data_IF_225054398773
#
_entry.id   IF_225054398773
#
_cell.length_a   1.000
_cell.length_b   1.000
_cell.length_c   1.000
_cell.angle_alpha   90.00
_cell.angle_beta   90.00
_cell.angle_gamma   90.00
#
_symmetry.space_group_name_H-M   'P 1'
#
loop_
_entity.id
_entity.type
_entity.pdbx_description
1 polymer ?
#
# COMPACT_ATOMS: atom_id res chain seq x y z
N UNK A 1 -6.11 -10.48 1.83
CA UNK A 1 -5.22 -10.13 0.89
C UNK A 1 -3.29 -10.27 1.19
N UNK A 2 -3.16 -10.18 2.53
CA UNK A 2 -1.30 -11.01 2.77
C UNK A 2 -1.68 -12.13 2.90
N UNK A 3 -2.74 -12.84 2.80
CA UNK A 3 -2.41 -14.28 2.87
C UNK A 3 -2.73 -14.72 1.34
N UNK A 4 -3.45 -14.19 0.43
CA UNK A 4 -3.62 -14.71 -0.50
C UNK A 4 -1.80 -14.41 -1.31
N UNK A 5 -1.10 -13.32 -1.78
CA UNK A 5 0.10 -12.90 -1.66
C UNK A 5 0.58 -13.90 -1.18
N UNK A 6 0.92 -14.28 0.25
CA UNK A 6 1.79 -14.91 0.69
C UNK A 6 1.53 -16.22 0.41
N UNK A 7 0.18 -17.23 -0.18
CA UNK A 7 -0.17 -18.54 -0.99
C UNK A 7 0.33 -18.11 -2.38
N UNK A 8 0.46 -17.34 -2.90
CA UNK A 8 0.89 -17.04 -4.31
C UNK A 8 2.07 -16.90 -4.92
N UNK A 9 2.64 -16.46 -3.96
CA UNK A 9 4.32 -16.67 -3.28
C UNK A 9 4.56 -17.68 -3.15
N UNK A 10 3.91 -18.66 -2.35
CA UNK A 10 4.21 -19.95 -1.50
C UNK A 10 4.61 -20.81 -3.26
N UNK A 11 3.58 -20.60 -3.90
CA UNK A 11 3.53 -21.69 -4.94
C UNK A 11 4.62 -21.30 -5.93
N UNK A 12 5.22 -20.43 -6.14
CA UNK A 12 6.26 -20.18 -6.75
C UNK A 12 7.68 -20.44 -6.25
N UNK A 13 7.58 -19.79 -5.14
CA UNK A 13 8.91 -20.17 -4.43
C UNK A 13 9.27 -22.27 -3.89
N UNK A 14 7.92 -22.90 -3.82
CA UNK A 14 7.93 -24.40 -3.99
C UNK A 14 9.08 -24.93 -4.92
N UNK A 15 8.00 -24.02 -6.10
CA UNK A 15 8.50 -24.79 -7.42
C UNK A 15 9.86 -24.53 -7.80
N UNK A 16 10.48 -23.48 -7.68
CA UNK A 16 11.89 -22.62 -7.66
C UNK A 16 13.28 -23.30 -6.73
N UNK A 17 12.80 -23.63 -5.70
CA UNK A 17 13.89 -23.78 -4.54
C UNK A 17 14.91 -22.65 -4.04
N UNK A 18 14.00 -21.70 -3.96
CA UNK A 18 14.51 -20.04 -3.33
C UNK A 18 14.77 -20.08 -2.14
N UNK A 19 16.01 -19.50 -1.53
CA UNK A 19 16.72 -19.31 -0.59
C UNK A 19 15.45 -18.67 0.10
N UNK A 20 15.39 -19.47 1.68
CA UNK A 20 13.94 -18.83 2.66
C UNK A 20 14.28 -17.22 2.85
N UNK A 21 15.57 -17.36 2.88
CA UNK A 21 15.65 -15.30 2.97
C UNK A 21 15.39 -14.66 2.10
N UNK A 22 15.72 -14.39 1.16
CA UNK A 22 14.97 -13.85 -0.07
C UNK A 22 12.97 -13.55 0.11
N UNK A 23 12.74 -14.85 0.58
CA UNK A 23 10.98 -14.60 0.38
C UNK A 23 10.94 -14.24 1.57
N UNK A 24 11.46 -13.76 2.61
CA UNK A 24 11.25 -13.23 3.72
C UNK A 24 11.36 -11.57 3.43
N UNK A 25 12.48 -11.07 2.88
CA UNK A 25 12.74 -9.85 2.69
C UNK A 25 11.75 -9.34 1.53
N UNK A 26 11.29 -9.85 0.90
CA UNK A 26 10.54 -8.90 -0.23
C UNK A 26 9.12 -9.38 0.68
N UNK A 27 8.17 -10.29 1.30
CA UNK A 27 7.28 -10.16 2.13
C UNK A 27 7.39 -9.27 3.03
N UNK A 28 8.26 -8.80 3.83
CA UNK A 28 8.66 -7.31 4.42
C UNK A 28 8.29 -6.37 3.77
N UNK A 29 9.16 -6.33 2.18
CA UNK A 29 8.49 -5.17 1.53
C UNK A 29 7.31 -4.94 1.00
N UNK A 30 6.50 -6.15 0.79
CA UNK A 30 5.47 -6.03 -0.14
C UNK A 30 4.51 -5.35 1.26
N UNK A 31 5.04 -5.08 2.54
CA UNK A 31 3.59 -4.87 3.90
C UNK A 31 3.59 -2.95 3.79
N UNK A 32 4.28 -2.32 3.55
CA UNK A 32 4.08 -0.70 3.25
C UNK A 32 3.26 -0.64 2.24
N UNK A 33 3.16 -1.17 0.95
CA UNK A 33 2.24 -1.45 0.26
C UNK A 33 0.41 -1.58 0.23
N UNK A 34 0.53 -2.74 1.19
CA UNK A 34 -0.83 -3.08 1.60
C UNK A 34 -1.53 -2.17 2.76
N UNK A 35 -0.62 -2.38 3.91
CA UNK A 35 -1.35 -0.80 4.76
C UNK A 35 -1.57 0.66 3.91
N UNK A 36 -0.90 0.79 3.44
CA UNK A 36 -1.07 1.94 2.40
C UNK A 36 -2.54 1.84 1.74
N UNK A 37 -2.54 0.54 0.86
CA UNK A 37 -3.57 0.85 -0.15
C UNK A 37 -4.97 0.40 0.36
N UNK A 38 -5.02 -0.59 1.49
CA UNK A 38 -6.03 -1.08 1.78
C UNK A 38 -6.08 -1.01 3.46
N UNK A 39 -5.49 -0.85 4.34
CA UNK A 39 -5.70 -0.74 5.32
C UNK A 39 -6.57 0.65 6.34
N UNK A 40 -5.45 1.77 5.55
CA UNK A 40 -5.58 3.03 5.85
C UNK A 40 -7.40 3.86 5.67
N UNK A 41 -7.05 3.14 4.23
CA UNK A 41 -8.74 3.55 3.73
C UNK A 41 -9.80 3.10 4.68
N UNK A 42 -10.14 1.63 5.11
CA UNK A 42 -10.98 1.18 5.91
C UNK A 42 -11.16 2.02 7.18
N UNK A 43 -10.06 1.74 7.91
CA UNK A 43 -9.59 2.20 9.51
C UNK A 43 -10.14 3.11 9.46
N UNK A 44 -9.83 4.73 8.43
CA UNK A 44 -10.45 5.80 8.17
C UNK A 44 -12.00 5.81 8.33
N UNK A 45 -12.86 5.13 7.43
CA UNK A 45 -14.04 4.93 7.37
C UNK A 45 -14.56 4.54 9.16
N UNK A 46 -14.18 3.22 9.47
CA UNK A 46 -14.11 3.22 10.65
C UNK A 46 -14.26 3.87 11.89
N UNK A 47 -13.14 4.53 11.84
CA UNK A 47 -12.77 5.72 12.98
C UNK A 47 -13.63 6.63 12.74
N UNK A 48 -14.12 7.18 11.66
CA UNK A 48 -15.18 8.03 11.35
C UNK A 48 -16.23 8.08 12.27
N UNK A 49 -16.92 6.46 11.42
CA UNK A 49 -18.07 5.80 11.90
C UNK A 49 -18.27 5.48 13.75
N UNK A 50 -17.07 5.33 14.24
CA UNK A 50 -17.19 5.22 16.07
C UNK A 50 -16.96 6.17 16.09
N UNK A 51 -16.14 7.08 16.05
CA UNK A 51 -16.33 8.84 16.64
C UNK A 51 -17.65 9.02 17.28
N UNK A 52 -18.38 9.31 15.38
CA UNK A 52 -19.83 9.67 15.57
C UNK A 52 -20.59 9.10 16.40
N UNK A 53 -20.17 7.86 16.09
CA UNK A 53 -21.37 6.57 17.15
C UNK A 53 -21.12 7.02 18.34
N UNK A 54 -20.06 7.40 18.90
CA UNK A 54 -20.21 7.98 20.74
C UNK A 54 -20.12 8.69 20.52
N UNK A 55 -20.15 10.40 19.84
CA UNK A 55 -21.26 11.59 20.31
C UNK A 55 -22.70 11.37 20.16
N UNK A 56 -23.20 9.75 19.33
CA UNK A 56 -24.53 9.46 19.56
C UNK A 56 -24.98 9.35 20.88
N UNK A 57 -23.95 7.93 21.54
CA UNK A 57 -24.39 7.46 22.42
C UNK A 57 -24.09 8.12 23.83
N UNK A 58 -23.17 9.00 24.04
CA UNK A 58 -22.98 9.75 24.87
C UNK A 58 -23.84 11.18 25.12
N UNK A 59 -25.17 11.26 24.03
CA UNK A 59 -26.06 12.87 23.70
C UNK A 59 -25.34 13.97 23.83
N UNK A 60 -23.63 14.02 23.22
CA UNK A 60 -22.66 15.13 23.03
C UNK A 60 -23.56 15.47 22.00
N UNK A 61 -24.04 14.77 20.67
CA UNK A 61 -24.37 15.36 19.69
C UNK A 61 -25.60 16.22 20.11
N UNK A 62 -26.30 15.95 20.77
CA UNK A 62 -27.95 16.12 20.76
C UNK A 62 -27.58 17.56 21.54
N UNK A 63 -26.89 17.46 22.93
CA UNK A 63 -26.88 18.73 23.66
C UNK A 63 -25.90 19.67 23.17
N UNK A 64 -25.01 19.65 21.71
CA UNK A 64 -24.29 20.56 21.24
C UNK A 64 -25.72 21.63 20.59
N UNK A 65 -26.44 20.52 19.42
CA UNK A 65 -27.46 21.39 18.71
C UNK A 65 -28.82 21.93 19.67
N UNK A 66 -28.95 21.39 20.44
CA UNK A 66 -29.85 21.68 21.69
C UNK A 66 -28.89 23.44 22.50
N UNK A 67 -27.82 23.61 22.58
CA UNK A 67 -27.37 24.76 22.84
C UNK A 67 -27.02 25.86 21.12
N UNK A 68 -27.96 25.26 20.19
CA UNK A 68 -27.84 26.40 19.07
C UNK A 68 -26.84 26.49 18.47
N UNK A 69 -25.78 24.84 18.54
CA UNK A 69 -24.48 25.17 17.14
C UNK A 69 -25.19 24.25 16.73
N UNK A 70 -24.94 25.11 15.16
CA UNK A 70 -25.04 24.79 13.79
C UNK A 70 -24.38 23.29 13.48
N UNK A 71 -25.01 22.58 13.03
CA UNK A 71 -24.91 21.05 12.39
C UNK A 71 -22.77 21.00 11.24
N UNK A 72 -23.14 21.96 10.88
CA UNK A 72 -22.07 22.58 10.08
C UNK A 72 -20.77 22.54 11.02
N UNK A 73 -20.88 23.28 12.14
CA UNK A 73 -19.80 23.33 12.92
C UNK A 73 -19.17 22.07 13.69
N UNK A 74 -20.03 20.95 13.91
CA UNK A 74 -19.75 19.91 14.80
C UNK A 74 -18.85 18.97 13.78
N UNK A 75 -19.40 19.09 11.96
CA UNK A 75 -19.02 18.07 11.05
C UNK A 75 -17.56 18.97 10.41
N UNK A 76 -17.24 20.20 10.98
CA UNK A 76 -16.08 21.22 10.20
C UNK A 76 -14.99 20.16 10.83
N UNK A 77 -14.59 19.84 12.10
CA UNK A 77 -13.22 19.49 12.69
C UNK A 77 -13.29 17.58 11.99
N UNK A 78 -14.24 17.09 11.54
CA UNK A 78 -14.18 16.11 10.73
C UNK A 78 -13.80 16.12 9.60
N UNK A 79 -14.27 17.37 8.73
CA UNK A 79 -14.02 17.41 7.67
C UNK A 79 -12.41 17.73 7.15
N UNK A 80 -12.11 18.74 8.08
CA UNK A 80 -10.26 18.90 8.51
C UNK A 80 -9.93 17.96 8.93
N UNK A 81 -9.96 16.65 10.15
CA UNK A 81 -9.23 16.00 9.74
C UNK A 81 -8.65 14.77 8.47
N UNK A 82 -10.06 14.92 7.85
CA UNK A 82 -9.84 14.16 6.81
C UNK A 82 -9.08 14.84 5.57
N UNK A 83 -8.96 15.72 5.59
CA UNK A 83 -7.90 16.55 4.66
C UNK A 83 -6.73 16.63 5.41
N UNK A 84 -6.61 16.67 5.89
CA UNK A 84 -5.02 16.31 6.97
C UNK A 84 -4.20 14.69 6.72
N UNK A 85 -5.14 14.21 7.16
CA UNK A 85 -5.14 12.29 6.79
C UNK A 85 -4.79 12.07 5.07
N UNK A 86 -5.20 12.57 4.48
CA UNK A 86 -5.50 12.82 2.97
C UNK A 86 -3.78 12.95 2.70
N UNK A 87 -3.43 14.45 3.20
CA UNK A 87 -1.92 14.73 2.71
C UNK A 87 -1.12 14.33 3.34
N UNK A 88 -1.18 13.39 4.81
CA UNK A 88 -0.13 12.59 5.36
C UNK A 88 -0.33 11.35 4.59
N UNK A 89 -1.07 10.92 3.81
CA UNK A 89 -1.24 9.58 3.26
C UNK A 89 -0.78 9.98 1.68
N UNK A 90 -0.35 11.02 1.01
CA UNK A 90 -0.12 11.41 0.39
C UNK A 90 1.45 11.55 0.45
N UNK A 91 2.06 11.74 1.38
CA UNK A 91 3.47 12.32 1.79
C UNK A 91 4.44 10.43 2.23
N UNK A 92 3.04 9.83 2.81
CA UNK A 92 3.54 8.27 3.27
C UNK A 92 3.89 7.66 2.04
N UNK A 93 3.06 7.77 1.35
CA UNK A 93 3.00 6.96 -0.14
C UNK A 93 4.08 7.56 -1.27
N UNK A 94 4.43 8.33 -1.27
CA UNK A 94 5.74 9.10 -1.95
C UNK A 94 7.03 9.08 -0.99
N UNK A 95 6.97 8.91 0.01
CA UNK A 95 8.31 8.55 0.73
C UNK A 95 8.47 7.36 1.44
N UNK A 96 7.69 6.22 1.56
CA UNK A 96 7.94 5.49 2.18
C UNK A 96 7.46 4.05 0.68
N UNK A 97 6.08 4.33 0.48
CA UNK A 97 5.61 3.45 -0.25
C UNK A 97 6.68 2.89 -1.74
N UNK A 98 7.00 4.01 -2.28
CA UNK A 98 7.18 3.91 -3.75
C UNK A 98 9.00 3.62 -3.34
N UNK A 99 10.01 3.95 -2.67
CA UNK A 99 11.09 3.68 -2.50
C UNK A 99 11.36 1.93 -2.07
N UNK A 100 10.45 1.36 -0.82
CA UNK A 100 10.00 0.32 -0.85
C UNK A 100 10.03 -0.60 -1.62
N UNK A 101 8.87 -0.15 -2.54
CA UNK A 101 8.52 -1.00 -3.59
C UNK A 101 9.33 -1.22 -4.97
N UNK A 102 10.08 0.09 -5.30
CA UNK A 102 11.23 -0.24 -6.09
C UNK A 102 12.36 -1.15 -5.34
N UNK A 103 12.79 -1.49 -4.39
CA UNK A 103 13.34 -2.39 -3.50
C UNK A 103 12.91 -3.64 -3.81
N UNK A 104 11.28 -3.91 -3.73
CA UNK A 104 11.44 -5.32 -3.96
C UNK A 104 11.34 -5.05 -5.55
N UNK A 105 10.43 -4.75 -5.97
CA UNK A 105 11.04 -5.05 -7.54
C UNK A 105 12.05 -5.39 -7.94
N UNK A 106 13.07 -5.00 -7.31
CA UNK A 106 15.00 -5.31 -7.94
C UNK A 106 14.87 -7.12 -7.51
N UNK A 107 14.56 -7.02 -6.04
CA UNK A 107 14.44 -8.45 -5.79
C UNK A 107 13.90 -9.43 -6.38
N UNK A 108 12.51 -8.86 -6.55
CA UNK A 108 12.12 -9.76 -7.71
C UNK A 108 12.58 -10.34 -8.56
N UNK A 109 13.18 -8.89 -9.57
CA UNK A 109 13.85 -8.98 -10.99
C UNK A 109 14.53 -9.95 -10.92
N UNK A 110 15.68 -9.70 -9.69
CA UNK A 110 16.91 -10.99 -9.20
C UNK A 110 16.52 -12.18 -9.00
N UNK A 111 15.13 -12.25 -8.29
CA UNK A 111 14.74 -13.73 -8.21
C UNK A 111 13.85 -14.57 -9.76
N UNK A 112 13.48 -13.41 -10.50
CA UNK A 112 12.96 -13.68 -12.11
C UNK A 112 14.49 -14.38 -12.88
N UNK A 113 15.34 -13.20 -12.84
CA UNK A 113 16.75 -13.65 -13.59
C UNK A 113 17.85 -15.08 -13.24
N UNK A 114 17.03 -15.50 -12.19
CA UNK A 114 17.85 -16.58 -11.51
C UNK A 114 16.93 -17.59 -12.09
N UNK A 115 15.57 -17.19 -12.30
CA UNK A 115 14.65 -18.13 -12.95
C UNK A 115 14.70 -18.40 -14.61
N UNK A 116 15.72 -17.31 -15.40
CA UNK A 116 16.40 -17.23 -16.79
C UNK A 116 17.13 -18.01 -16.89
N UNK A 117 18.10 -18.38 -16.58
CA UNK A 117 19.40 -18.70 -16.45
C UNK A 117 19.20 -20.55 -17.46
N UNK A 118 18.07 -21.22 -17.18
CA UNK A 118 17.29 -22.78 -17.61
C UNK A 118 15.97 -22.28 -18.58
N UNK A 119 15.60 -20.75 -18.55
CA UNK A 119 14.15 -20.65 -19.67
C UNK A 119 14.28 -19.35 -20.23
N UNK A 120 15.41 -18.94 -20.45
CA UNK A 120 15.47 -17.41 -21.09
C UNK A 120 16.99 -16.63 -21.41
N UNK A 121 17.24 -17.57 -22.00
CA UNK A 121 18.64 -17.26 -23.14
C UNK A 121 18.38 -16.54 -24.34
N UNK A 122 17.01 -15.90 -24.24
CA UNK A 122 15.84 -15.87 -25.35
C UNK A 122 15.37 -14.52 -25.69
N UNK A 123 15.36 -13.87 -24.38
CA UNK A 123 14.60 -12.32 -24.24
C UNK A 123 14.58 -11.65 -23.19
N UNK A 124 15.83 -10.94 -24.05
CA UNK A 124 16.36 -9.45 -24.11
C UNK A 124 17.02 -8.58 -22.73
N UNK A 125 18.13 -8.58 -23.14
CA UNK A 125 19.30 -7.35 -22.75
C UNK A 125 18.50 -6.50 -22.38
N UNK A 126 18.07 -5.91 -21.40
CA UNK A 126 17.40 -4.02 -20.70
C UNK A 126 18.74 -3.36 -20.27
N UNK A 127 19.13 -2.52 -21.82
CA UNK A 127 20.41 -2.40 -21.57
C UNK A 127 19.62 -0.56 -21.58
N UNK A 128 19.17 0.65 -20.52
CA UNK A 128 18.71 1.65 -20.54
C UNK A 128 19.83 2.44 -20.53
N UNK A 129 19.80 2.97 -21.79
CA UNK A 129 21.16 4.16 -21.90
C UNK A 129 20.49 5.42 -21.40
N UNK A 130 21.07 6.67 -20.93
CA UNK A 130 20.12 8.08 -20.39
C UNK A 130 19.61 8.59 -21.29
N UNK A 131 18.79 8.71 -21.49
CA UNK A 131 18.01 9.73 -22.34
C UNK A 131 16.51 8.39 -23.54
N UNK A 132 15.41 8.56 -23.07
CA UNK A 132 14.19 8.16 -22.99
C UNK A 132 14.03 7.87 -24.23
N UNK A 133 14.13 6.42 -25.31
CA UNK A 133 13.74 6.05 -25.96
C UNK A 133 13.99 4.69 -25.94
N UNK A 134 12.32 3.90 -26.01
CA UNK A 134 12.66 2.52 -25.91
C UNK A 134 11.91 1.98 -27.49
N UNK A 135 13.10 1.15 -27.99
CA UNK A 135 12.77 0.57 -28.86
C UNK A 135 12.51 -0.74 -28.85
N UNK A 136 11.30 -1.49 -29.24
CA UNK A 136 10.88 -3.32 -29.18
C UNK A 136 11.11 -3.61 -30.82
N UNK A 137 11.93 -4.40 -30.52
CA UNK A 137 11.76 -5.73 -31.69
C UNK A 137 11.60 -6.83 -31.16
N UNK A 138 10.89 -7.45 -31.53
CA UNK A 138 10.04 -8.91 -31.06
C UNK A 138 11.55 -9.99 -31.50
#
# INVERSE_FOLDING_TARGET
>A
MLLSLVNDNLRNFTATKAPRYHVALFLVYSIPKIISTTVVSMSLMFSICFTVGQFSVNKELVSMMAAGVSFFRIVTPLILFGILMWIIMLLATELIVRPVNKLAKIEHDTLTEGMGTLANSVYQFHVKGKKGFIIYIF
#
